data_IF_440102942114
#
_entry.id   IF_440102942114
#
_cell.length_a   1.000
_cell.length_b   1.000
_cell.length_c   1.000
_cell.angle_alpha   90.00
_cell.angle_beta   90.00
_cell.angle_gamma   90.00
#
_symmetry.space_group_name_H-M   'P 1'
#
loop_
_entity.id
_entity.type
_entity.pdbx_description
1 polymer ?
#
# COMPACT_ATOMS: atom_id res chain seq x y z
N UNK A 1 -13.20 -5.65 12.29
CA UNK A 1 -12.06 -5.15 11.72
C UNK A 1 -12.74 -3.95 11.31
N UNK A 2 -12.34 -2.67 12.32
CA UNK A 2 -12.88 -1.48 12.27
C UNK A 2 -11.56 -0.58 11.91
N UNK A 3 -10.37 -1.01 11.65
CA UNK A 3 -9.15 0.23 11.16
C UNK A 3 -9.29 1.22 10.21
N UNK A 4 -10.23 0.94 9.33
CA UNK A 4 -11.02 1.59 8.33
C UNK A 4 -12.10 2.23 8.21
N UNK A 5 -13.02 1.75 9.45
CA UNK A 5 -14.47 2.10 9.70
C UNK A 5 -14.56 4.04 9.82
N UNK A 6 -15.02 4.56 9.26
CA UNK A 6 -15.19 6.04 8.91
C UNK A 6 -14.35 6.88 8.02
N UNK A 7 -13.52 6.13 7.76
CA UNK A 7 -12.38 6.61 6.75
C UNK A 7 -12.95 7.25 5.78
N UNK A 8 -12.86 8.21 4.97
CA UNK A 8 -13.58 8.50 3.48
C UNK A 8 -12.52 7.58 2.46
N UNK A 9 -12.97 7.26 1.49
CA UNK A 9 -12.72 6.75 0.05
C UNK A 9 -11.57 7.43 -0.43
N UNK A 10 -11.34 8.93 -1.07
CA UNK A 10 -10.30 9.44 -0.94
C UNK A 10 -9.27 9.44 0.25
N UNK A 11 -9.34 9.26 1.92
CA UNK A 11 -8.20 9.27 2.56
C UNK A 11 -7.99 7.79 2.38
N UNK A 12 -8.39 6.39 1.81
CA UNK A 12 -8.03 5.39 2.04
C UNK A 12 -7.42 5.32 1.02
N UNK A 13 -7.44 6.00 -0.36
CA UNK A 13 -6.60 5.88 -1.79
C UNK A 13 -5.83 6.26 -1.68
N UNK A 14 -5.70 7.63 -0.55
CA UNK A 14 -4.37 8.68 -0.56
C UNK A 14 -3.25 7.50 0.60
N UNK A 15 -4.15 6.85 1.50
CA UNK A 15 -2.98 5.87 1.93
C UNK A 15 -2.27 4.82 1.19
N UNK A 16 -3.08 4.11 0.51
CA UNK A 16 -2.25 3.34 -0.38
C UNK A 16 -1.49 4.29 -1.21
N UNK A 17 -2.05 4.89 -2.03
CA UNK A 17 -0.64 5.77 -3.52
C UNK A 17 0.37 5.92 -2.36
N UNK A 18 0.13 6.73 -0.92
CA UNK A 18 1.36 6.83 -0.33
C UNK A 18 2.37 6.41 -0.03
N UNK A 19 2.24 4.72 0.47
CA UNK A 19 2.70 3.66 0.37
C UNK A 19 3.86 3.43 -0.77
N UNK A 20 1.95 3.74 -2.01
CA UNK A 20 3.01 3.44 -3.46
C UNK A 20 4.59 4.22 -3.76
N UNK A 21 4.40 5.38 -3.46
CA UNK A 21 5.56 6.25 -3.81
C UNK A 21 6.36 6.23 -2.86
N UNK A 22 6.54 5.86 -1.49
CA UNK A 22 7.39 5.36 -0.23
C UNK A 22 8.22 3.60 -1.18
N UNK A 23 7.63 2.80 -1.50
CA UNK A 23 7.76 1.79 -2.06
C UNK A 23 9.19 1.85 -3.65
N UNK A 24 8.32 2.87 -4.67
CA UNK A 24 9.25 3.78 -5.37
C UNK A 24 10.57 4.58 -5.38
N UNK A 25 10.64 5.26 -4.17
CA UNK A 25 11.53 5.76 -3.76
C UNK A 25 12.63 5.05 -3.01
N UNK A 26 11.92 3.90 -2.52
CA UNK A 26 13.03 3.19 -2.65
C UNK A 26 13.65 2.15 -3.09
N UNK A 27 13.21 1.63 -4.45
CA UNK A 27 13.66 0.96 -5.68
C UNK A 27 14.19 1.99 -5.84
N UNK A 28 13.89 3.57 -6.36
CA UNK A 28 14.72 4.21 -6.93
C UNK A 28 16.42 4.29 -6.22
N UNK A 29 16.35 4.15 -4.72
CA UNK A 29 17.19 4.74 -4.29
C UNK A 29 18.17 3.57 -3.98
N UNK A 30 17.62 2.06 -4.09
CA UNK A 30 18.32 0.92 -3.88
C UNK A 30 18.22 0.91 -2.03
N UNK A 31 17.55 1.32 -1.59
CA UNK A 31 17.40 1.18 0.09
C UNK A 31 15.99 0.12 0.33
N UNK A 32 16.56 -0.55 1.06
CA UNK A 32 14.99 -1.11 1.57
C UNK A 32 14.54 -1.02 3.11
N UNK A 33 13.70 0.00 3.41
CA UNK A 33 12.87 0.43 3.98
C UNK A 33 11.45 -0.09 4.32
N UNK A 34 11.13 0.07 3.29
CA UNK A 34 9.82 -0.47 3.26
C UNK A 34 9.90 -2.28 3.15
N UNK A 35 9.36 -2.67 4.23
CA UNK A 35 9.52 -3.98 4.62
C UNK A 35 8.11 -4.77 4.64
N UNK A 36 8.00 -6.06 4.76
CA UNK A 36 6.94 -6.79 5.54
C UNK A 36 5.77 -6.01 5.84
N UNK A 37 6.15 -5.16 7.12
CA UNK A 37 4.74 -4.05 7.32
C UNK A 37 4.23 -3.22 6.47
N UNK A 38 4.59 -3.12 5.95
CA UNK A 38 4.24 -1.74 4.71
C UNK A 38 3.48 -2.38 3.80
N UNK A 39 4.16 -4.00 3.41
CA UNK A 39 3.19 -4.52 2.20
C UNK A 39 2.17 -5.27 3.41
N UNK A 40 1.88 -5.70 4.43
CA UNK A 40 0.60 -6.07 4.81
C UNK A 40 -0.33 -5.05 5.21
N UNK A 41 0.43 -4.10 4.99
CA UNK A 41 -0.83 -2.47 5.80
C UNK A 41 -1.24 -2.43 4.33
N UNK A 42 -0.73 -2.44 3.32
CA UNK A 42 -1.07 -2.35 1.78
C UNK A 42 -2.07 -3.11 1.13
N UNK A 43 -1.99 -4.71 1.73
CA UNK A 43 -2.62 -5.58 1.25
C UNK A 43 -4.21 -5.05 2.17
N UNK A 44 -4.05 -4.60 3.39
CA UNK A 44 -5.28 -4.59 4.23
C UNK A 44 -5.97 -3.17 3.81
N UNK A 45 -5.52 -2.09 2.81
CA UNK A 45 -6.13 -1.07 2.11
C UNK A 45 -6.41 -1.70 1.26
N UNK A 46 -5.68 -2.08 0.35
CA UNK A 46 -6.39 -2.49 -1.50
C UNK A 46 -7.12 -3.66 -0.91
N UNK A 47 -7.41 -4.51 -0.06
CA UNK A 47 -9.13 -5.03 0.32
C UNK A 47 -9.88 -4.49 0.68
N UNK A 48 -9.64 -3.23 1.76
CA UNK A 48 -10.52 -2.22 1.57
C UNK A 48 -11.15 -1.35 0.67
N UNK A 49 -10.19 -1.33 -0.53
CA UNK A 49 -10.84 -0.76 -1.78
C UNK A 49 -11.37 -1.25 -2.57
N UNK A 50 -11.17 -2.88 -2.63
CA UNK A 50 -11.60 -3.13 -3.26
C UNK A 50 -13.11 -3.59 -2.78
N UNK A 51 -13.27 -4.01 -1.29
CA UNK A 51 -14.70 -4.14 -0.90
C UNK A 51 -15.48 -2.63 -1.09
N UNK A 52 -14.98 -1.40 -1.12
CA UNK A 52 -15.45 -0.12 -1.82
C UNK A 52 -16.29 -0.17 -3.26
N UNK A 53 -15.49 -1.20 -4.17
CA UNK A 53 -15.57 -0.53 -5.23
C UNK A 53 -14.52 0.57 -6.42
N UNK A 54 -13.84 0.69 -5.40
CA UNK A 54 -12.79 1.94 -5.53
C UNK A 54 -11.56 0.95 -6.82
N UNK A 55 -11.06 2.34 -7.63
CA UNK A 55 -10.04 1.93 -8.46
C UNK A 55 -8.51 2.81 -7.71
N UNK A 56 -7.80 1.66 -7.72
CA UNK A 56 -6.12 1.87 -7.41
C UNK A 56 -5.21 1.46 -8.53
N UNK A 57 -4.06 2.05 -8.86
CA UNK A 57 -2.75 1.39 -9.26
C UNK A 57 -2.03 0.21 -8.19
N UNK A 58 -2.00 -0.51 -8.63
CA UNK A 58 -1.03 -1.70 -7.85
C UNK A 58 0.15 -1.34 -7.36
N UNK A 59 0.60 -1.63 -6.54
CA UNK A 59 1.83 -1.15 -5.83
C UNK A 59 3.27 -2.32 -6.44
N UNK A 60 3.90 -1.72 -7.08
CA UNK A 60 5.27 -2.63 -7.32
C UNK A 60 6.46 -3.28 -6.56
N UNK A 61 5.83 -3.87 -6.20
CA UNK A 61 6.90 -4.52 -5.03
C UNK A 61 8.58 -4.73 -5.51
N UNK A 62 9.58 -4.80 -4.84
CA UNK A 62 10.93 -4.88 -5.60
C UNK A 62 10.88 -6.72 -5.19
N UNK A 63 11.38 -7.01 -6.54
CA UNK A 63 11.34 -9.08 -6.37
C UNK A 63 12.39 -9.22 -5.22
N UNK A 64 12.82 -8.82 -4.36
CA UNK A 64 13.64 -9.29 -3.28
C UNK A 64 13.57 -10.10 -1.72
N UNK A 65 12.04 -10.00 -1.78
CA UNK A 65 11.50 -10.87 -1.28
C UNK A 65 10.78 -12.10 -1.40
N UNK A 66 12.25 -12.93 -1.72
CA UNK A 66 11.74 -14.39 -1.94
C UNK A 66 12.72 -15.00 -0.49
N UNK A 67 12.56 -15.01 0.53
CA UNK A 67 13.65 -15.51 1.36
C UNK A 67 12.49 -15.88 2.64
#
# INVERSE_FOLDING_TARGET
>A
MAEFEGLSDHFILRMYEFIRDEVRADVSSGTRLVGRPARDRAERLLHEINRRGLHCRPIEWPASERE
#
